data_IF_226076151726
#
_entry.id   IF_226076151726
#
_cell.length_a   1.000
_cell.length_b   1.000
_cell.length_c   1.000
_cell.angle_alpha   90.00
_cell.angle_beta   90.00
_cell.angle_gamma   90.00
#
_symmetry.space_group_name_H-M   'P 1'
#
loop_
_entity.id
_entity.type
_entity.pdbx_description
1 polymer ?
#
# COMPACT_ATOMS: atom_id res chain seq x y z
N UNK A 1 15.65 6.10 8.22
CA UNK A 1 15.74 5.09 9.18
C UNK A 1 15.39 5.25 10.56
N UNK A 2 15.06 4.09 10.92
CA UNK A 2 14.26 4.27 12.65
C UNK A 2 15.35 3.35 12.90
N UNK A 3 16.26 3.61 14.18
CA UNK A 3 16.43 2.16 14.64
C UNK A 3 16.22 1.99 16.18
N UNK A 4 16.12 0.67 16.11
CA UNK A 4 15.78 0.32 17.36
C UNK A 4 16.75 -0.41 18.35
N UNK A 5 16.21 0.62 19.65
CA UNK A 5 17.31 0.60 20.76
C UNK A 5 17.22 -0.68 21.84
N UNK A 6 18.10 -1.45 22.03
CA UNK A 6 17.31 -2.75 23.51
C UNK A 6 18.10 -1.68 24.29
N UNK A 7 17.38 -1.43 25.65
CA UNK A 7 17.74 -1.59 26.95
C UNK A 7 17.71 -2.32 27.52
N UNK A 8 18.47 -2.67 28.79
CA UNK A 8 18.34 -4.07 29.43
C UNK A 8 17.14 -3.63 30.63
N UNK A 9 16.19 -4.59 31.38
CA UNK A 9 15.36 -4.17 32.32
C UNK A 9 16.32 -3.84 33.81
N UNK A 10 17.50 -3.10 33.67
CA UNK A 10 17.41 -2.34 35.30
C UNK A 10 17.42 -0.63 35.54
N UNK A 11 17.25 -0.44 36.49
CA UNK A 11 16.57 1.04 36.70
C UNK A 11 18.16 1.93 36.05
N UNK A 12 18.98 0.93 36.39
CA UNK A 12 20.28 2.33 35.97
C UNK A 12 20.40 2.48 34.48
N UNK A 13 20.61 1.79 33.77
CA UNK A 13 20.29 2.21 32.38
C UNK A 13 19.03 2.75 31.55
N UNK A 14 18.10 2.78 31.98
CA UNK A 14 16.88 3.81 32.00
C UNK A 14 17.24 5.13 32.44
N UNK A 15 18.01 5.46 33.63
CA UNK A 15 18.06 6.35 33.91
C UNK A 15 19.95 7.36 33.56
N UNK A 16 20.12 6.56 32.86
CA UNK A 16 21.68 6.92 32.11
C UNK A 16 20.57 7.14 30.16
N UNK A 17 20.06 6.41 29.84
CA UNK A 17 19.27 6.49 28.78
C UNK A 17 19.10 8.20 28.34
N UNK A 18 17.97 8.22 29.80
CA UNK A 18 16.98 9.34 29.84
C UNK A 18 17.13 10.34 30.15
N UNK A 19 19.08 10.02 31.08
CA UNK A 19 20.04 11.58 31.10
C UNK A 19 20.19 11.96 29.50
N UNK A 20 20.66 11.37 28.74
CA UNK A 20 21.22 11.38 27.60
C UNK A 20 20.26 11.89 26.36
N UNK A 21 19.08 11.76 26.63
CA UNK A 21 18.04 12.00 25.56
C UNK A 21 17.61 13.22 26.41
N UNK A 22 17.72 13.54 27.33
CA UNK A 22 17.55 14.78 28.44
C UNK A 22 18.50 15.80 27.76
N UNK A 23 19.74 15.58 27.68
CA UNK A 23 20.77 16.27 27.40
C UNK A 23 20.38 16.61 25.98
N UNK A 24 19.89 16.10 24.91
CA UNK A 24 19.69 16.54 23.62
C UNK A 24 18.63 17.57 23.66
N UNK A 25 17.76 17.66 24.52
CA UNK A 25 16.59 19.18 24.99
C UNK A 25 17.76 20.31 24.98
N UNK A 26 18.89 20.23 25.35
CA UNK A 26 19.99 21.49 25.18
C UNK A 26 20.52 22.05 24.42
N UNK A 27 20.47 23.24 23.81
CA UNK A 27 21.48 23.58 22.63
C UNK A 27 22.70 23.23 22.58
N UNK A 28 23.04 22.88 23.91
CA UNK A 28 24.70 22.26 24.12
C UNK A 28 25.06 20.92 23.34
N UNK A 29 24.26 20.25 23.33
CA UNK A 29 24.23 18.73 22.52
C UNK A 29 23.69 19.21 20.99
N UNK A 30 23.62 20.34 20.45
CA UNK A 30 23.76 20.46 18.88
C UNK A 30 25.11 21.72 18.52
N UNK A 31 25.47 20.85 17.60
CA UNK A 31 26.67 22.17 16.58
C UNK A 31 25.68 23.21 16.59
N UNK A 32 26.70 24.66 16.54
CA UNK A 32 26.50 25.62 17.00
C UNK A 32 26.77 26.37 15.09
N UNK A 33 25.89 26.63 14.78
CA UNK A 33 26.13 27.41 13.61
C UNK A 33 25.96 28.72 13.77
N UNK A 34 25.83 30.14 12.51
CA UNK A 34 25.08 31.27 12.83
C UNK A 34 23.77 31.61 12.57
N UNK A 35 23.12 30.54 11.83
CA UNK A 35 21.04 30.31 12.08
C UNK A 35 21.06 30.39 13.60
N UNK A 36 21.98 29.25 14.54
CA UNK A 36 21.16 28.95 15.57
C UNK A 36 20.17 27.90 15.43
N UNK A 37 20.24 27.26 14.54
CA UNK A 37 19.53 26.12 14.20
C UNK A 37 19.74 24.93 15.23
N UNK A 38 20.31 24.67 15.75
CA UNK A 38 21.03 24.15 17.11
C UNK A 38 19.79 24.24 18.20
N UNK A 39 19.30 25.80 18.57
CA UNK A 39 18.35 25.94 19.64
C UNK A 39 17.28 25.46 18.94
N UNK A 40 16.37 25.72 18.11
CA UNK A 40 15.56 25.13 17.34
C UNK A 40 15.43 23.14 17.73
N UNK A 41 16.44 22.60 17.09
CA UNK A 41 16.77 21.40 17.33
C UNK A 41 16.71 21.05 18.46
N UNK A 42 16.84 21.40 19.54
CA UNK A 42 16.63 21.37 21.26
C UNK A 42 15.67 21.61 21.91
N UNK A 43 14.95 22.71 20.67
CA UNK A 43 13.39 23.32 21.64
C UNK A 43 12.12 21.88 20.76
N UNK A 44 12.50 21.83 19.53
CA UNK A 44 11.66 20.10 19.12
C UNK A 44 12.08 19.41 19.76
N UNK A 45 13.03 18.70 20.47
CA UNK A 45 13.52 17.80 20.35
C UNK A 45 12.65 17.61 22.59
N UNK A 46 12.77 18.78 23.28
CA UNK A 46 12.04 19.43 23.85
C UNK A 46 10.90 18.81 24.16
N UNK A 47 9.68 19.72 23.12
CA UNK A 47 8.93 19.28 23.30
C UNK A 47 8.45 17.52 22.95
N UNK A 48 9.11 16.84 21.89
CA UNK A 48 8.97 15.38 21.45
C UNK A 48 9.51 14.56 22.56
N UNK A 49 10.38 15.17 23.66
CA UNK A 49 10.60 14.31 24.58
C UNK A 49 9.73 14.44 26.21
N UNK A 50 9.19 15.23 26.13
CA UNK A 50 8.12 15.73 27.09
C UNK A 50 7.16 14.53 26.80
N UNK A 51 6.87 15.05 25.55
CA UNK A 51 5.04 13.82 24.77
C UNK A 51 5.38 12.57 25.50
N UNK A 52 6.53 12.35 25.24
CA UNK A 52 6.85 10.58 25.46
C UNK A 52 7.48 10.61 26.79
N UNK A 53 7.62 11.79 27.08
CA UNK A 53 7.77 11.19 29.09
C UNK A 53 6.28 11.32 29.69
N UNK A 54 5.59 12.09 29.01
CA UNK A 54 4.26 12.03 29.24
C UNK A 54 3.51 11.19 29.50
N UNK A 55 3.50 10.13 28.48
CA UNK A 55 2.69 9.24 27.78
C UNK A 55 3.39 8.10 28.89
N UNK A 56 4.89 7.96 28.64
CA UNK A 56 5.70 7.00 29.80
C UNK A 56 5.22 6.98 31.00
N UNK A 57 4.67 8.20 32.21
CA UNK A 57 4.31 8.22 33.07
C UNK A 57 2.77 8.20 33.27
N UNK A 58 1.84 8.30 32.05
CA UNK A 58 0.82 8.60 32.26
C UNK A 58 -0.14 7.44 31.90
N UNK A 59 -0.14 6.23 31.81
CA UNK A 59 -0.50 4.82 31.53
C UNK A 59 -0.88 4.88 29.96
N UNK A 60 0.04 5.30 28.77
CA UNK A 60 0.20 5.54 27.32
C UNK A 60 0.46 4.07 27.18
N UNK A 61 1.47 3.88 28.76
CA UNK A 61 2.17 2.44 28.29
C UNK A 61 1.26 1.10 27.67
N UNK A 62 0.04 0.81 28.10
CA UNK A 62 -1.06 -0.04 27.61
C UNK A 62 -1.36 0.10 25.99
N UNK A 63 -1.51 1.12 25.79
CA UNK A 63 -1.48 1.45 24.35
C UNK A 63 -0.01 1.02 23.52
N UNK A 64 0.92 1.37 23.94
CA UNK A 64 2.14 1.22 23.41
C UNK A 64 2.86 -0.30 23.68
N UNK A 65 2.67 -0.81 24.70
CA UNK A 65 2.31 -2.47 25.27
C UNK A 65 1.29 -2.86 23.69
N UNK A 66 0.55 -2.59 23.58
CA UNK A 66 -0.47 -3.00 22.58
C UNK A 66 -0.10 -3.12 21.08
N UNK A 67 0.39 -2.15 21.07
CA UNK A 67 1.30 -1.58 19.81
C UNK A 67 2.14 -2.06 19.26
N UNK A 68 3.25 -2.31 20.39
CA UNK A 68 4.68 -3.35 20.27
C UNK A 68 4.50 -4.88 20.41
N UNK A 69 3.52 -5.08 21.03
CA UNK A 69 2.60 -6.46 20.94
C UNK A 69 2.53 -6.86 19.98
N UNK A 70 1.50 -5.60 18.96
CA UNK A 70 0.96 -6.17 17.55
C UNK A 70 1.81 -6.40 16.54
N UNK A 71 3.08 -5.10 16.79
CA UNK A 71 4.18 -5.27 16.14
C UNK A 71 5.19 -6.51 16.04
N UNK A 72 5.21 -6.97 17.35
CA UNK A 72 6.29 -8.29 17.82
C UNK A 72 5.11 -8.97 16.94
N UNK A 73 3.77 -9.23 16.99
CA UNK A 73 3.02 -10.17 16.36
C UNK A 73 2.92 -10.74 15.20
N UNK A 74 2.87 -9.34 14.33
CA UNK A 74 3.43 -9.43 12.79
C UNK A 74 4.72 -9.53 12.70
N UNK A 75 5.95 -9.06 13.51
CA UNK A 75 7.21 -10.06 12.69
C UNK A 75 7.54 -11.08 13.16
N UNK A 76 6.55 -11.95 14.47
CA UNK A 76 6.53 -13.41 14.46
C UNK A 76 5.88 -14.20 13.69
N UNK A 77 4.55 -13.50 12.40
CA UNK A 77 3.75 -13.86 11.44
C UNK A 77 4.73 -14.17 10.87
N UNK A 78 6.19 -13.18 10.71
CA UNK A 78 7.56 -13.10 9.18
C UNK A 78 8.09 -14.22 9.60
N UNK A 79 8.40 -14.52 10.93
CA UNK A 79 9.57 -15.32 11.39
C UNK A 79 8.72 -16.43 10.94
N UNK A 80 7.47 -16.98 11.10
CA UNK A 80 7.01 -18.22 10.17
C UNK A 80 7.05 -18.38 8.68
N UNK A 81 6.98 -17.24 8.27
CA UNK A 81 7.21 -17.14 6.77
C UNK A 81 8.91 -17.50 6.29
N UNK A 82 9.78 -16.78 7.15
CA UNK A 82 11.06 -16.94 6.86
C UNK A 82 12.13 -18.11 8.05
N UNK A 83 11.25 -18.70 8.36
CA UNK A 83 12.01 -20.55 9.11
C UNK A 83 11.64 -21.42 8.36
N UNK A 84 11.66 -21.49 7.08
CA UNK A 84 11.37 -22.39 6.04
C UNK A 84 11.83 -22.13 4.79
N UNK A 85 12.78 -22.33 4.05
CA UNK A 85 13.56 -22.23 3.12
C UNK A 85 12.58 -21.96 1.94
N UNK A 86 11.24 -20.91 2.16
CA UNK A 86 10.56 -20.39 1.06
C UNK A 86 11.93 -19.76 0.32
N UNK A 87 12.12 -19.43 -0.71
CA UNK A 87 12.72 -18.98 -2.12
C UNK A 87 10.98 -18.00 -2.28
N UNK A 88 11.07 -16.94 -1.44
CA UNK A 88 10.35 -15.87 -2.42
C UNK A 88 10.52 -16.02 -3.38
N UNK A 89 9.60 -16.32 -4.30
CA UNK A 89 9.63 -16.45 -5.55
C UNK A 89 9.83 -15.10 -6.05
N UNK A 90 10.74 -15.25 -7.10
CA UNK A 90 11.12 -14.01 -7.69
C UNK A 90 10.06 -13.92 -8.38
N UNK A 91 9.54 -12.25 -7.98
CA UNK A 91 8.84 -11.75 -8.62
C UNK A 91 9.01 -11.92 -9.89
N UNK A 92 8.50 -12.65 -11.07
CA UNK A 92 8.19 -12.67 -12.20
C UNK A 92 7.71 -11.40 -12.82
N UNK A 93 8.10 -10.18 -13.16
CA UNK A 93 7.63 -9.05 -13.58
C UNK A 93 6.88 -9.90 -14.83
N UNK A 94 5.34 -9.54 -14.37
CA UNK A 94 4.30 -9.93 -14.96
C UNK A 94 4.56 -9.16 -16.56
N UNK A 95 4.92 -9.75 -17.55
CA UNK A 95 4.82 -9.25 -18.81
C UNK A 95 3.51 -9.51 -19.91
N UNK A 96 2.81 -8.82 -20.51
CA UNK A 96 2.30 -9.07 -21.02
C UNK A 96 2.97 -8.63 -22.40
N UNK A 97 2.41 -9.35 -23.59
CA UNK A 97 2.83 -8.74 -25.05
C UNK A 97 1.56 -8.06 -25.51
N UNK A 98 0.38 -7.95 -24.77
CA UNK A 98 -0.84 -7.44 -25.50
C UNK A 98 -1.14 -5.90 -25.23
N UNK A 99 -1.06 -5.73 -26.29
CA UNK A 99 -1.49 -3.92 -26.11
C UNK A 99 -2.57 -3.87 -27.17
N UNK A 100 -3.78 -2.90 -26.02
CA UNK A 100 -5.19 -3.06 -27.18
C UNK A 100 -5.08 -2.25 -28.16
N UNK A 101 -5.50 -3.03 -28.72
CA UNK A 101 -5.81 -2.23 -30.22
C UNK A 101 -4.74 -2.78 -31.61
N UNK A 102 -3.62 -3.13 -31.25
CA UNK A 102 -2.31 -3.28 -31.64
C UNK A 102 -1.61 -4.34 -31.78
N UNK A 103 -1.83 -4.89 -33.07
CA UNK A 103 -1.35 -5.84 -33.43
C UNK A 103 -2.13 -7.10 -33.96
N UNK A 104 -2.17 -8.60 -33.92
CA UNK A 104 -3.12 -9.33 -34.28
C UNK A 104 -4.07 -9.71 -32.76
N UNK A 105 -5.52 -9.73 -33.22
CA UNK A 105 -6.26 -10.14 -31.94
C UNK A 105 -5.72 -11.13 -31.02
N UNK A 106 -5.89 -11.40 -29.53
CA UNK A 106 -5.70 -12.28 -29.17
C UNK A 106 -6.92 -13.38 -28.69
N UNK A 107 -6.01 -14.64 -29.29
CA UNK A 107 -6.99 -15.75 -29.23
C UNK A 107 -7.90 -16.24 -28.04
N UNK A 108 -7.53 -16.02 -27.32
CA UNK A 108 -8.01 -15.95 -26.11
C UNK A 108 -8.06 -15.13 -24.57
N UNK A 109 -8.93 -15.18 -23.88
CA UNK A 109 -8.89 -14.21 -22.88
C UNK A 109 -8.89 -15.48 -21.22
N UNK A 110 -7.92 -15.47 -20.85
CA UNK A 110 -7.78 -17.00 -19.90
C UNK A 110 -7.92 -17.54 -19.85
N UNK A 111 -9.13 -18.71 -20.12
CA UNK A 111 -9.39 -19.78 -20.72
C UNK A 111 -10.33 -19.55 -22.17
N UNK A 112 -11.04 -18.59 -22.14
CA UNK A 112 -11.87 -18.62 -22.96
C UNK A 112 -11.44 -18.19 -24.64
N UNK A 113 -11.71 -18.57 -25.55
CA UNK A 113 -11.68 -18.13 -26.38
C UNK A 113 -12.56 -16.73 -26.94
N UNK A 114 -11.69 -16.15 -27.74
CA UNK A 114 -12.24 -14.73 -28.33
C UNK A 114 -12.19 -14.44 -30.09
N UNK A 115 -13.50 -14.02 -30.04
CA UNK A 115 -13.21 -14.12 -31.92
C UNK A 115 -12.81 -12.49 -31.86
N UNK A 116 -12.68 -11.75 -31.85
CA UNK A 116 -11.88 -10.33 -31.81
C UNK A 116 -11.26 -8.99 -30.67
N UNK A 117 -10.49 -8.52 -31.06
CA UNK A 117 -10.48 -7.31 -30.57
C UNK A 117 -11.87 -6.73 -29.96
N UNK A 118 -12.72 -7.06 -30.20
CA UNK A 118 -13.98 -5.82 -29.47
C UNK A 118 -14.57 -6.78 -28.06
N UNK A 119 -14.84 -8.67 -28.84
CA UNK A 119 -15.03 -9.17 -27.95
C UNK A 119 -14.10 -9.36 -26.35
N UNK A 120 -12.69 -9.44 -26.14
CA UNK A 120 -11.59 -9.06 -25.82
C UNK A 120 -12.13 -7.84 -25.10
N UNK A 121 -12.19 -6.48 -25.62
CA UNK A 121 -12.40 -5.42 -24.98
C UNK A 121 -13.73 -5.47 -24.40
N UNK A 122 -15.11 -6.00 -23.97
CA UNK A 122 -15.74 -6.53 -23.46
C UNK A 122 -15.75 -7.27 -22.26
N UNK A 123 -14.41 -8.46 -22.58
CA UNK A 123 -13.99 -8.89 -21.26
C UNK A 123 -13.26 -7.90 -20.12
N UNK A 124 -12.18 -7.58 -20.66
CA UNK A 124 -11.49 -6.04 -20.11
C UNK A 124 -11.81 -5.42 -19.45
N UNK A 125 -13.28 -4.58 -20.05
CA UNK A 125 -13.70 -3.60 -19.81
C UNK A 125 -14.61 -4.02 -18.26
N UNK A 126 -15.35 -5.40 -18.70
CA UNK A 126 -15.81 -5.78 -17.51
C UNK A 126 -14.96 -6.34 -16.13
N UNK A 127 -13.72 -6.57 -16.58
CA UNK A 127 -12.54 -7.10 -15.17
C UNK A 127 -12.07 -5.62 -14.95
N UNK A 128 -12.10 -4.62 -15.30
CA UNK A 128 -11.39 -3.09 -15.26
C UNK A 128 -12.31 -2.81 -14.09
N UNK A 129 -13.86 -2.38 -14.59
CA UNK A 129 -14.95 -2.21 -13.44
C UNK A 129 -14.68 -2.96 -11.60
N UNK A 130 -14.45 -4.31 -12.29
CA UNK A 130 -14.79 -5.36 -10.56
C UNK A 130 -13.24 -4.85 -10.40
N UNK A 131 -11.88 -4.48 -10.97
CA UNK A 131 -10.86 -4.04 -10.17
C UNK A 131 -10.73 -2.85 -9.23
N UNK A 132 -11.92 -1.85 -9.81
CA UNK A 132 -11.44 -0.53 -9.73
C UNK A 132 -12.46 -0.52 -8.52
N UNK A 133 -13.81 -1.76 -8.41
CA UNK A 133 -14.65 -1.72 -7.24
C UNK A 133 -13.97 -2.39 -6.11
N UNK A 134 -13.14 -3.35 -6.37
CA UNK A 134 -11.90 -3.60 -5.27
C UNK A 134 -11.43 -2.85 -4.79
N UNK A 135 -10.62 -2.02 -5.31
CA UNK A 135 -9.65 -0.99 -4.96
C UNK A 135 -10.64 0.50 -3.86
N UNK A 136 -11.96 0.63 -4.21
CA UNK A 136 -12.45 1.25 -4.08
C UNK A 136 -12.76 0.73 -2.04
N UNK A 137 -13.48 -0.65 -2.94
CA UNK A 137 -13.54 -1.24 -1.17
C UNK A 137 -12.48 -1.47 -0.25
N UNK A 138 -11.13 -1.66 -0.67
CA UNK A 138 -10.27 -2.25 -0.03
C UNK A 138 -9.46 -0.21 0.30
N UNK A 139 -10.13 0.64 -0.04
CA UNK A 139 -9.31 1.83 0.49
C UNK A 139 -10.56 2.66 1.53
N UNK A 140 -11.99 1.97 1.66
CA UNK A 140 -12.68 2.22 2.55
C UNK A 140 -12.74 1.21 3.73
N UNK A 141 -11.80 -0.21 3.94
CA UNK A 141 -11.67 -0.86 4.68
C UNK A 141 -10.61 -0.15 5.52
N UNK A 142 -9.38 0.35 4.64
CA UNK A 142 -8.20 0.49 5.26
C UNK A 142 -8.42 1.83 6.37
N UNK A 143 -9.64 3.22 5.79
CA UNK A 143 -9.75 3.51 6.90
C UNK A 143 -10.61 3.32 7.76
N UNK A 144 -11.31 2.13 7.94
CA UNK A 144 -11.88 1.42 8.75
C UNK A 144 -11.11 0.50 10.06
N UNK A 145 -9.66 0.24 9.68
CA UNK A 145 -8.87 -0.76 10.16
C UNK A 145 -7.55 0.41 10.96
N UNK A 146 -7.38 1.33 10.49
CA UNK A 146 -7.12 2.84 10.71
C UNK A 146 -7.45 3.51 12.25
N UNK A 147 -8.95 3.89 12.23
CA UNK A 147 -10.01 4.05 13.12
C UNK A 147 -10.09 3.02 13.81
N UNK A 148 -10.19 2.17 14.10
CA UNK A 148 -10.17 1.37 14.90
C UNK A 148 -9.04 1.07 15.87
N UNK A 149 -8.27 1.67 15.57
CA UNK A 149 -6.96 2.32 16.49
C UNK A 149 -5.97 0.87 17.35
N UNK A 150 -6.43 -0.28 16.68
CA UNK A 150 -5.72 -1.80 17.22
C UNK A 150 -6.15 -2.71 16.34
N UNK A 151 -6.72 -2.77 15.18
CA UNK A 151 -7.05 -3.71 14.36
C UNK A 151 -5.14 -4.33 14.04
N UNK A 152 -5.09 -5.13 14.71
CA UNK A 152 -3.96 -6.16 13.68
C UNK A 152 -3.68 -5.76 12.40
N UNK A 153 -1.90 -5.05 12.13
CA UNK A 153 -1.77 -5.36 10.88
C UNK A 153 -1.64 -6.67 10.09
N UNK A 154 -2.22 -7.98 10.48
CA UNK A 154 -2.49 -9.23 9.59
C UNK A 154 -3.96 -8.96 8.91
N UNK A 155 -4.36 -7.94 9.61
CA UNK A 155 -5.95 -7.46 8.78
C UNK A 155 -5.51 -6.49 7.49
N UNK A 156 -4.52 -5.40 7.96
CA UNK A 156 -3.99 -4.86 6.66
C UNK A 156 -3.21 -5.72 5.47
N UNK A 157 -2.55 -6.50 6.41
CA UNK A 157 -1.98 -7.68 5.38
C UNK A 157 -2.95 -8.60 4.64
N UNK A 158 -3.87 -8.68 5.06
CA UNK A 158 -4.89 -9.60 4.33
C UNK A 158 -5.71 -8.93 3.95
N UNK A 159 -5.95 -7.50 3.51
CA UNK A 159 -6.69 -6.73 2.78
C UNK A 159 -5.66 -6.10 1.58
N UNK A 160 -4.32 -6.44 1.44
CA UNK A 160 -3.34 -6.42 0.14
C UNK A 160 -3.61 -7.74 -0.55
N UNK A 161 -3.35 -8.65 0.42
CA UNK A 161 -3.69 -10.05 -0.41
C UNK A 161 -5.22 -9.81 -1.09
N UNK A 162 -5.90 -9.50 -0.41
CA UNK A 162 -7.39 -9.66 -0.72
C UNK A 162 -7.59 -8.77 -2.59
N UNK A 163 -6.66 -7.53 -2.64
CA UNK A 163 -6.49 -6.91 -3.89
C UNK A 163 -5.68 -7.42 -4.79
N UNK A 164 -4.78 -8.28 -4.75
CA UNK A 164 -4.14 -9.53 -5.55
C UNK A 164 -4.45 -10.85 -5.23
N UNK A 165 -5.74 -10.87 -4.52
CA UNK A 165 -6.81 -12.59 -4.75
C UNK A 165 -7.78 -12.53 -5.03
N UNK A 166 -8.64 -10.88 -5.75
CA UNK A 166 -10.16 -11.11 -5.93
C UNK A 166 -9.54 -10.89 -7.65
N UNK A 167 -8.68 -10.03 -8.18
CA UNK A 167 -8.24 -9.65 -9.43
C UNK A 167 -7.80 -10.55 -10.16
N UNK A 168 -7.48 -11.81 -9.14
CA UNK A 168 -6.52 -12.85 -9.85
C UNK A 168 -6.60 -14.07 -8.96
N UNK A 169 -7.74 -14.92 -9.42
CA UNK A 169 -8.20 -16.27 -8.78
C UNK A 169 -6.62 -16.60 -8.21
N UNK A 170 -6.92 -16.82 -6.91
CA UNK A 170 -5.83 -17.60 -6.37
C UNK A 170 -4.18 -17.73 -6.65
N UNK A 171 -3.70 -16.92 -6.24
CA UNK A 171 -2.07 -17.47 -5.67
C UNK A 171 -1.16 -17.02 -6.60
N UNK A 172 -0.45 -15.69 -6.64
CA UNK A 172 1.24 -15.80 -7.16
C UNK A 172 1.32 -14.20 -6.13
N UNK A 173 2.24 -14.06 -5.70
CA UNK A 173 3.34 -12.97 -5.19
C UNK A 173 2.67 -12.00 -4.01
N UNK A 174 2.25 -12.70 -2.72
CA UNK A 174 1.75 -11.91 -1.78
C UNK A 174 3.55 -11.31 -0.59
N UNK A 175 4.08 -12.06 -0.62
CA UNK A 175 5.36 -11.73 0.39
C UNK A 175 5.94 -10.69 0.40
N UNK A 176 6.14 -10.00 -0.69
CA UNK A 176 7.10 -9.03 -0.74
C UNK A 176 6.53 -7.81 0.27
N UNK A 177 4.88 -7.51 -0.07
CA UNK A 177 4.41 -6.40 0.12
C UNK A 177 4.57 -6.17 2.12
N UNK A 178 3.63 -7.24 2.54
CA UNK A 178 4.23 -7.64 3.94
C UNK A 178 5.22 -6.57 4.65
N UNK A 179 6.39 -7.02 4.39
CA UNK A 179 7.71 -6.63 4.94
C UNK A 179 7.45 -4.65 5.07
N UNK A 180 7.11 -4.06 4.19
CA UNK A 180 6.46 -2.16 4.22
C UNK A 180 5.83 -1.90 5.20
N UNK A 181 4.85 -2.65 5.04
CA UNK A 181 3.44 -2.04 6.30
C UNK A 181 3.62 -2.00 7.50
N UNK A 182 4.55 -2.82 8.11
CA UNK A 182 4.76 -2.48 9.70
C UNK A 182 5.55 -1.67 9.95
N UNK A 183 6.56 -0.71 8.76
CA UNK A 183 7.41 0.23 9.50
C UNK A 183 6.46 1.60 8.89
N UNK A 184 5.39 1.71 8.06
CA UNK A 184 5.03 2.81 7.91
C UNK A 184 3.70 2.85 8.48
N UNK A 185 2.96 2.00 8.86
CA UNK A 185 1.74 1.92 9.19
C UNK A 185 1.14 2.43 10.79
N UNK A 186 2.90 2.84 11.53
CA UNK A 186 2.56 3.28 12.63
C UNK A 186 2.65 4.79 12.35
N UNK A 187 2.98 5.29 11.86
CA UNK A 187 2.79 7.00 11.43
C UNK A 187 1.56 7.17 10.90
N UNK A 188 0.69 6.45 9.86
CA UNK A 188 -0.81 6.75 9.30
C UNK A 188 -1.38 7.31 10.32
N UNK A 189 -2.46 8.06 9.96
CA UNK A 189 -3.53 8.23 10.71
C UNK A 189 -4.90 8.37 9.69
N UNK A 190 -5.89 7.79 10.24
CA UNK A 190 -6.79 7.52 9.26
C UNK A 190 -7.17 8.32 8.30
N UNK A 191 -7.10 9.59 8.69
CA UNK A 191 -7.62 10.84 8.03
C UNK A 191 -7.04 10.87 6.46
N UNK A 192 -5.67 10.70 6.39
CA UNK A 192 -5.19 9.79 4.62
C UNK A 192 -6.14 9.14 4.29
N UNK A 193 -6.79 8.35 4.65
CA UNK A 193 -7.95 7.51 3.58
C UNK A 193 -9.16 7.59 3.82
N UNK A 194 -9.86 8.38 4.63
CA UNK A 194 -11.36 8.71 4.24
C UNK A 194 -11.61 9.39 3.07
N UNK A 195 -11.04 9.92 2.35
CA UNK A 195 -11.39 10.26 0.95
C UNK A 195 -11.06 9.45 -0.30
N UNK A 196 -9.86 8.58 0.21
CA UNK A 196 -9.30 7.70 -0.97
C UNK A 196 -10.27 6.90 -1.61
N UNK A 197 -11.23 6.25 -0.96
CA UNK A 197 -12.18 5.32 -1.67
C UNK A 197 -13.24 6.28 -2.36
N UNK A 198 -13.37 7.57 -2.15
CA UNK A 198 -14.58 8.38 -2.79
C UNK A 198 -13.68 9.32 -3.86
N UNK A 199 -12.00 9.33 -4.01
CA UNK A 199 -11.40 9.78 -4.55
C UNK A 199 -11.26 8.75 -5.97
N UNK A 200 -11.34 7.44 -5.44
CA UNK A 200 -10.61 6.20 -6.77
C UNK A 200 -12.19 6.39 -7.46
N UNK A 201 -13.54 6.14 -6.47
CA UNK A 201 -14.67 6.15 -7.23
C UNK A 201 -15.06 7.06 -8.09
N UNK A 202 -14.65 8.52 -8.08
CA UNK A 202 -14.51 9.93 -9.00
C UNK A 202 -14.05 10.22 -9.94
N UNK A 203 -12.75 9.03 -9.95
CA UNK A 203 -11.48 8.99 -10.76
C UNK A 203 -12.11 7.91 -11.92
N UNK A 204 -13.10 6.77 -11.43
CA UNK A 204 -13.38 5.62 -11.82
C UNK A 204 -13.06 5.27 -13.65
N UNK A 205 -13.74 6.18 -14.21
CA UNK A 205 -13.91 6.28 -15.90
C UNK A 205 -11.86 6.59 -16.25
N UNK A 206 -11.47 7.54 -15.62
CA UNK A 206 -10.22 7.43 -15.90
C UNK A 206 -9.15 6.51 -15.64
N UNK A 207 -9.18 5.74 -14.77
CA UNK A 207 -8.98 4.75 -14.44
C UNK A 207 -8.71 3.46 -15.19
N UNK A 208 -10.43 3.40 -15.19
CA UNK A 208 -10.64 1.90 -16.23
C UNK A 208 -9.99 2.50 -17.80
N UNK A 209 -10.26 3.97 -18.29
CA UNK A 209 -9.90 3.85 -20.19
C UNK A 209 -8.32 3.96 -19.58
N UNK A 210 -7.62 3.99 -18.80
CA UNK A 210 -6.16 3.88 -18.74
C UNK A 210 -6.02 2.94 -18.78
N UNK A 211 -6.82 1.58 -18.47
CA UNK A 211 -6.45 0.38 -18.41
C UNK A 211 -6.71 -0.41 -19.69
N UNK A 212 -7.72 0.57 -20.71
CA UNK A 212 -8.40 0.03 -21.81
C UNK A 212 -8.00 0.69 -22.88
N UNK A 213 -6.61 1.62 -22.48
CA UNK A 213 -6.56 2.49 -23.44
C UNK A 213 -4.60 2.24 -23.47
N UNK A 214 -4.22 1.16 -22.43
CA UNK A 214 -2.41 1.10 -22.49
C UNK A 214 -2.07 2.17 -22.22
N UNK A 215 -2.65 2.85 -20.99
CA UNK A 215 -2.19 4.11 -20.07
C UNK A 215 -1.71 4.12 -18.91
N UNK A 216 -0.38 4.73 -18.58
CA UNK A 216 -0.52 4.34 -16.99
C UNK A 216 -1.77 4.61 -15.93
N UNK A 217 -2.11 3.60 -15.43
CA UNK A 217 -2.95 2.79 -14.55
C UNK A 217 -2.49 3.99 -12.82
N UNK A 218 -1.07 3.77 -12.63
CA UNK A 218 -0.59 4.15 -11.69
C UNK A 218 -0.73 5.58 -11.57
N UNK A 219 -0.28 6.42 -12.47
CA UNK A 219 -0.51 7.98 -12.86
C UNK A 219 -2.16 8.02 -12.93
N UNK A 220 -3.13 7.43 -13.76
CA UNK A 220 -4.85 7.53 -13.40
C UNK A 220 -4.87 7.64 -12.11
N UNK A 221 -3.89 6.45 -11.08
CA UNK A 221 -4.84 6.65 -9.57
C UNK A 221 -4.12 7.76 -8.96
N UNK A 222 -2.97 8.23 -9.05
CA UNK A 222 -2.08 9.48 -8.70
C UNK A 222 -3.07 10.97 -8.45
N UNK A 223 -3.63 10.80 -9.77
CA UNK A 223 -4.26 11.95 -9.89
C UNK A 223 -5.40 11.96 -9.50
N UNK A 224 -5.83 10.72 -9.53
CA UNK A 224 -7.28 10.73 -8.51
C UNK A 224 -7.11 11.14 -6.90
N UNK A 225 -6.27 10.48 -6.30
CA UNK A 225 -5.85 11.05 -4.99
C UNK A 225 -5.29 12.46 -4.63
N UNK A 226 -6.40 13.06 -3.66
CA UNK A 226 -5.97 14.34 -3.17
C UNK A 226 -4.76 14.53 -2.59
N UNK A 227 -4.52 13.35 -2.11
CA UNK A 227 -3.31 13.29 -0.61
C UNK A 227 -2.33 12.50 -1.45
N UNK A 228 -1.12 13.22 -1.89
CA UNK A 228 0.27 12.53 -1.98
C UNK A 228 0.71 11.47 -0.98
N UNK A 229 0.78 11.44 -0.18
CA UNK A 229 1.20 10.82 1.20
C UNK A 229 -0.15 9.17 1.09
N UNK A 230 -1.38 9.25 0.76
CA UNK A 230 -2.13 8.27 0.15
C UNK A 230 -1.68 7.85 -1.04
N UNK A 231 -1.66 8.39 -2.12
CA UNK A 231 -0.65 8.02 -3.44
C UNK A 231 0.95 6.91 -2.92
N UNK A 232 1.59 7.76 -1.80
CA UNK A 232 2.97 7.25 -1.76
C UNK A 232 2.63 5.69 -1.23
N UNK A 233 1.70 5.58 -0.37
CA UNK A 233 1.13 4.23 0.06
C UNK A 233 0.50 3.09 -1.11
N UNK A 234 -0.79 3.42 -2.03
CA UNK A 234 -0.83 3.02 -2.96
C UNK A 234 -0.03 2.30 -3.75
N UNK A 235 0.77 3.59 -4.50
CA UNK A 235 2.04 3.02 -5.41
C UNK A 235 3.27 2.00 -4.69
N UNK A 236 3.72 2.25 -3.63
CA UNK A 236 4.10 1.09 -3.14
C UNK A 236 3.66 -0.59 -2.76
N UNK A 237 2.26 -0.10 -2.71
CA UNK A 237 1.35 -1.66 -2.46
C UNK A 237 0.77 -2.20 -3.70
N UNK A 238 0.51 -1.53 -4.85
CA UNK A 238 0.38 -2.04 -5.84
C UNK A 238 1.28 -1.91 -7.03
N UNK A 239 1.54 -3.41 -7.33
CA UNK A 239 2.28 -3.49 -8.38
C UNK A 239 1.37 -3.26 -10.03
N UNK A 240 1.09 -1.99 -10.68
CA UNK A 240 0.17 -1.87 -10.96
C UNK A 240 0.14 -1.53 -12.59
N UNK A 241 1.44 -2.19 -12.84
CA UNK A 241 2.33 -3.30 -14.51
C UNK A 241 1.52 -4.49 -14.09
N UNK A 242 2.06 -4.95 -13.17
CA UNK A 242 1.60 -6.90 -13.12
C UNK A 242 0.45 -6.44 -13.03
N UNK A 243 -0.61 -6.19 -12.40
CA UNK A 243 -2.06 -5.70 -12.39
C UNK A 243 -2.41 -5.58 -13.82
N UNK A 244 -2.39 -4.85 -14.48
CA UNK A 244 -3.03 -4.44 -16.01
C UNK A 244 -2.22 -5.57 -16.76
N UNK A 245 -1.30 -6.22 -16.80
CA UNK A 245 -1.08 -7.59 -17.37
C UNK A 245 -1.88 -8.67 -17.26
N UNK A 246 -2.22 -9.22 -15.54
CA UNK A 246 -2.92 -10.08 -15.40
C UNK A 246 -4.68 -9.62 -16.20
N UNK A 247 -5.11 -8.42 -15.85
CA UNK A 247 -5.91 -8.01 -16.54
C UNK A 247 -6.21 -8.28 -18.16
N UNK A 248 -4.92 -8.13 -18.99
CA UNK A 248 -4.96 -8.54 -20.16
C UNK A 248 -4.91 -9.78 -20.93
N UNK A 249 -4.46 -10.25 -19.99
CA UNK A 249 -4.18 -12.01 -20.22
C UNK A 249 -5.37 -12.69 -19.74
N UNK A 250 -6.12 -12.17 -18.75
CA UNK A 250 -7.60 -12.76 -18.37
C UNK A 250 -7.38 -13.64 -17.33
N UNK A 251 -6.32 -13.35 -16.65
CA UNK A 251 -5.84 -14.47 -16.01
C UNK A 251 -4.28 -14.81 -15.70
N UNK A 252 -3.79 -15.46 -14.72
CA UNK A 252 -2.14 -15.70 -14.51
C UNK A 252 -2.27 -17.26 -14.54
N UNK A 253 -1.27 -17.86 -15.54
CA UNK A 253 -1.33 -19.24 -15.21
C UNK A 253 -2.31 -20.13 -15.78
N UNK A 254 -2.80 -20.90 -14.34
CA UNK A 254 -3.74 -21.49 -13.95
C UNK A 254 -4.86 -21.18 -13.72
N UNK A 255 -4.94 -19.87 -13.17
CA UNK A 255 -6.47 -19.00 -12.97
C UNK A 255 -6.62 -17.84 -13.71
N UNK A 256 -7.74 -18.10 -13.72
CA UNK A 256 -8.39 -17.37 -14.73
C UNK A 256 -9.88 -16.14 -13.83
N UNK A 257 -9.89 -15.25 -14.78
CA UNK A 257 -11.09 -14.45 -14.54
C UNK A 257 -12.18 -14.80 -15.24
N UNK A 258 -13.51 -14.24 -14.42
CA UNK A 258 -14.74 -14.74 -15.04
C UNK A 258 -14.85 -14.35 -16.10
N UNK A 259 -14.98 -14.79 -17.44
CA UNK A 259 -15.24 -13.92 -18.86
C UNK A 259 -16.55 -13.39 -18.39
N UNK A 260 -17.09 -12.54 -18.11
CA UNK A 260 -18.13 -11.90 -17.83
C UNK A 260 -17.87 -10.77 -18.91
N UNK A 261 -19.22 -9.90 -19.31
CA UNK A 261 -19.26 -8.87 -20.31
C UNK A 261 -20.35 -7.34 -19.58
N UNK A 262 -19.35 -6.17 -19.53
CA UNK A 262 -19.86 -4.84 -19.51
C UNK A 262 -20.28 -4.21 -20.60
N UNK A 263 -20.83 -3.70 -21.26
CA UNK A 263 -20.90 -2.55 -22.19
C UNK A 263 -20.86 -0.97 -21.64
N UNK A 264 -20.75 -0.58 -20.35
CA UNK A 264 -20.66 0.84 -19.64
C UNK A 264 -19.24 1.06 -19.75
N UNK A 265 -18.18 0.64 -20.19
CA UNK A 265 -16.80 1.56 -20.82
C UNK A 265 -17.03 2.08 -21.74
N UNK A 266 -17.12 3.40 -21.69
CA UNK A 266 -17.09 4.55 -22.66
C UNK A 266 -16.05 5.49 -22.87
N UNK A 267 -15.09 4.58 -23.44
CA UNK A 267 -13.52 5.61 -23.39
C UNK A 267 -13.22 6.41 -24.70
N UNK A 268 -14.10 6.72 -25.70
CA UNK A 268 -14.19 7.42 -26.81
C UNK A 268 -13.89 9.13 -26.35
N UNK A 269 -14.08 9.08 -24.96
CA UNK A 269 -13.64 10.56 -24.97
C UNK A 269 -12.09 11.23 -24.61
N UNK A 270 -11.19 10.42 -24.31
CA UNK A 270 -10.21 10.13 -23.72
C UNK A 270 -8.91 9.97 -24.89
N UNK A 271 -9.35 9.54 -25.50
CA UNK A 271 -8.36 9.57 -27.13
C UNK A 271 -7.87 10.87 -27.34
N UNK A 272 -8.25 12.14 -26.85
CA UNK A 272 -7.94 12.83 -27.09
C UNK A 272 -6.79 13.80 -25.97
N UNK A 273 -6.97 13.39 -24.86
CA UNK A 273 -5.82 13.94 -24.13
C UNK A 273 -4.31 12.83 -23.81
N UNK A 274 -4.59 11.70 -24.43
CA UNK A 274 -3.02 10.67 -24.30
C UNK A 274 -2.64 10.23 -25.31
N UNK A 275 -2.21 11.78 -26.57
CA UNK A 275 -1.80 12.06 -27.84
C UNK A 275 -0.36 12.97 -27.41
#
# INVERSE_FOLDING_TARGET
>A
ACQLVYLPDRPEYWQAFLGALSYMTTWKAWERDDDKRGKDAAENWREAFELTMGCWRMTCLDDLKSDVAAILAVLQLQLQCCDENSTYGESSEYETDIIPGVGDDPETYGETEVEDWDEWTEYLCYQANEWVDELILQAGNWEVYLNAGGATIGLLAGSIVAISFFVVGGFVSVPILMLAFAGIAAGMTATLFSDAADDIEAARDDIICAIMLGGDVGYAVEQALSSGASWDLFYTLIDYESAVSILYEGGDGETYLEPDTDDSCNCEQLGEFLV
#
